data_IF_050187854151
#
_entry.id   IF_050187854151
#
_cell.length_a   1.000
_cell.length_b   1.000
_cell.length_c   1.000
_cell.angle_alpha   90.00
_cell.angle_beta   90.00
_cell.angle_gamma   90.00
#
_symmetry.space_group_name_H-M   'P 1'
#
loop_
_entity.id
_entity.type
_entity.pdbx_description
1 polymer ?
#
# COMPACT_ATOMS: atom_id res chain seq x y z
N UNK A 1 35.48 10.56 21.79
CA UNK A 1 33.81 11.09 21.69
C UNK A 1 33.54 10.30 20.29
N UNK A 2 32.93 9.25 20.19
CA UNK A 2 32.64 8.36 19.17
C UNK A 2 31.69 8.48 18.14
N UNK A 3 31.98 8.70 16.94
CA UNK A 3 31.25 8.87 15.69
C UNK A 3 29.94 7.97 15.83
N UNK A 4 28.93 8.26 16.03
CA UNK A 4 27.87 7.64 16.29
C UNK A 4 27.70 6.56 14.48
N UNK A 5 27.42 5.71 14.68
CA UNK A 5 27.61 4.44 13.47
C UNK A 5 25.97 4.51 13.02
N UNK A 6 26.28 5.49 11.39
CA UNK A 6 24.73 5.55 10.94
C UNK A 6 25.04 3.88 9.82
N UNK A 7 23.92 2.95 10.73
CA UNK A 7 23.57 1.95 10.33
C UNK A 7 23.47 2.10 8.76
N UNK A 8 24.38 1.39 7.67
CA UNK A 8 23.65 1.82 6.30
C UNK A 8 22.43 1.34 6.14
N UNK A 9 21.83 1.80 4.90
CA UNK A 9 20.74 1.60 4.64
C UNK A 9 20.02 -0.14 4.59
N UNK A 10 19.47 -0.13 5.58
CA UNK A 10 18.25 -1.70 5.62
C UNK A 10 18.22 -2.00 4.12
N UNK A 11 18.61 -3.09 3.56
CA UNK A 11 18.63 -3.72 2.35
C UNK A 11 17.38 -4.00 2.24
N UNK A 12 16.58 -3.13 0.93
CA UNK A 12 15.28 -3.82 0.97
C UNK A 12 14.98 -5.25 0.20
N UNK A 13 13.91 -5.53 1.38
CA UNK A 13 13.38 -7.27 1.29
C UNK A 13 11.45 -7.11 0.53
N UNK A 14 11.60 -7.28 -0.79
CA UNK A 14 10.23 -6.65 -1.34
C UNK A 14 9.16 -7.59 -0.47
N UNK A 15 7.96 -7.31 0.05
CA UNK A 15 7.14 -7.66 0.12
C UNK A 15 7.37 -7.85 1.81
N UNK A 16 8.25 -7.91 2.82
CA UNK A 16 9.00 -7.79 4.24
C UNK A 16 7.91 -7.45 5.30
N UNK A 17 7.75 -5.88 4.79
CA UNK A 17 7.13 -4.99 5.53
C UNK A 17 5.59 -5.48 5.52
N UNK A 18 5.47 -5.38 3.77
CA UNK A 18 3.68 -5.75 3.16
C UNK A 18 3.04 -6.47 4.29
N UNK A 19 4.16 -8.09 4.72
CA UNK A 19 3.01 -9.25 4.90
C UNK A 19 3.02 -8.89 6.07
N UNK A 20 3.22 -8.00 7.19
CA UNK A 20 3.18 -8.18 8.18
C UNK A 20 1.44 -7.24 8.43
N UNK A 21 1.06 -7.04 7.28
CA UNK A 21 -0.45 -7.07 6.80
C UNK A 21 -1.24 -8.02 7.00
N UNK A 22 -1.08 -9.16 7.07
CA UNK A 22 -1.54 -10.43 6.89
C UNK A 22 -2.10 -10.96 8.27
N UNK A 23 -3.61 -11.35 8.03
CA UNK A 23 -4.54 -11.39 9.57
C UNK A 23 -5.07 -9.84 10.08
N UNK A 24 -4.42 -9.11 9.33
CA UNK A 24 -5.10 -7.63 9.96
C UNK A 24 -6.60 -7.79 9.28
N UNK A 25 -6.89 -6.69 9.82
CA UNK A 25 -8.61 -6.08 9.35
C UNK A 25 -8.51 -4.69 8.88
N UNK A 26 -8.87 -4.67 7.57
CA UNK A 26 -8.98 -3.25 7.16
C UNK A 26 -10.26 -3.00 7.13
N UNK A 27 -10.14 -1.72 8.29
CA UNK A 27 -11.71 -1.34 9.16
C UNK A 27 -11.88 0.38 8.39
N UNK A 28 -11.23 0.74 7.77
CA UNK A 28 -11.10 2.46 7.24
C UNK A 28 -10.63 2.44 5.93
N UNK A 29 -11.75 3.62 5.26
CA UNK A 29 -11.09 4.28 4.17
C UNK A 29 -11.44 5.18 3.76
N UNK A 30 -9.99 6.13 3.97
CA UNK A 30 -10.33 7.99 3.95
C UNK A 30 -9.90 8.18 2.51
N UNK A 31 -10.89 9.12 2.03
CA UNK A 31 -10.52 9.67 0.62
C UNK A 31 -10.37 11.12 0.98
N UNK A 32 -8.44 11.70 0.82
CA UNK A 32 -8.33 12.79 0.57
C UNK A 32 -8.28 13.48 -0.39
N UNK A 33 -9.12 14.54 -0.67
CA UNK A 33 -9.42 15.27 -2.17
C UNK A 33 -8.53 15.79 -2.42
N UNK A 34 -8.00 15.22 -4.08
CA UNK A 34 -6.68 15.42 -4.44
C UNK A 34 -5.69 14.95 -4.15
N UNK A 35 -5.37 14.05 -3.48
CA UNK A 35 -4.29 13.64 -2.22
C UNK A 35 -3.89 12.30 -2.76
N UNK A 36 -4.69 11.83 -1.53
CA UNK A 36 -4.24 10.09 -1.80
C UNK A 36 -5.87 9.39 -1.16
N UNK A 37 -5.63 8.05 -1.38
CA UNK A 37 -6.77 7.25 -0.04
C UNK A 37 -5.44 6.88 1.07
N UNK A 38 -6.28 6.52 1.60
CA UNK A 38 -5.34 5.98 2.54
C UNK A 38 -6.17 4.92 2.95
N UNK A 39 -5.37 3.65 3.65
CA UNK A 39 -6.15 2.79 4.50
C UNK A 39 -5.61 1.98 5.83
N UNK A 40 -6.92 2.24 6.38
CA UNK A 40 -6.28 1.69 7.69
C UNK A 40 -6.70 0.30 8.19
N UNK A 41 -5.44 -0.48 8.72
CA UNK A 41 -5.32 -1.88 9.63
C UNK A 41 -5.99 -1.43 11.22
N UNK A 42 -5.85 -2.59 11.65
CA UNK A 42 -6.10 -3.07 13.06
C UNK A 42 -4.72 -2.63 13.35
N UNK A 43 -4.04 -3.10 13.33
CA UNK A 43 -2.20 -3.11 13.53
C UNK A 43 -2.09 -3.45 14.74
N UNK A 44 -0.55 -4.00 15.69
CA UNK A 44 -0.14 -5.13 16.20
C UNK A 44 -0.90 -4.34 17.39
N UNK A 45 -1.57 -5.62 18.40
CA UNK A 45 -2.18 -5.12 19.67
C UNK A 45 -0.98 -4.38 20.46
N UNK A 46 -1.35 -3.26 21.00
CA UNK A 46 -0.15 -2.18 21.84
C UNK A 46 0.74 -2.20 20.92
N UNK A 47 0.67 -1.63 19.42
CA UNK A 47 1.37 -0.42 19.16
C UNK A 47 1.18 1.04 19.09
N UNK A 48 -0.19 1.47 19.47
CA UNK A 48 -0.28 2.49 19.95
C UNK A 48 -1.06 3.36 18.75
N UNK A 49 -0.73 2.96 17.46
CA UNK A 49 -1.42 3.41 16.49
C UNK A 49 -1.38 2.33 15.58
N UNK A 50 -2.87 2.45 14.93
CA UNK A 50 -3.25 1.53 13.74
C UNK A 50 -1.92 1.47 12.39
N UNK A 51 -2.16 0.41 11.73
CA UNK A 51 -1.06 0.24 10.62
C UNK A 51 -1.59 1.21 9.04
N UNK A 52 -1.17 1.96 8.71
CA UNK A 52 -1.50 2.80 7.63
C UNK A 52 -1.16 2.78 6.49
N UNK A 53 -1.65 2.62 5.09
CA UNK A 53 -1.01 2.69 4.40
C UNK A 53 -1.69 3.87 2.85
N UNK A 54 -1.39 5.23 2.72
CA UNK A 54 -1.33 5.79 2.05
C UNK A 54 -1.08 5.55 0.49
N UNK A 55 -2.15 5.40 -0.24
CA UNK A 55 -1.85 5.18 -1.92
C UNK A 55 -1.97 6.64 -2.72
N UNK A 56 -0.82 7.16 -2.66
CA UNK A 56 -0.59 8.31 -3.52
C UNK A 56 -1.21 8.53 -5.18
N UNK A 57 -0.87 6.82 -5.56
CA UNK A 57 -1.40 6.78 -6.69
C UNK A 57 -3.01 5.85 -7.07
N UNK A 58 -4.05 6.08 -7.06
CA UNK A 58 -5.28 5.54 -7.16
C UNK A 58 -5.07 4.37 -7.09
N UNK A 59 -5.49 3.01 -6.57
CA UNK A 59 -5.49 1.92 -6.63
C UNK A 59 -6.60 0.85 -7.39
N UNK A 60 -6.03 0.63 -8.10
CA UNK A 60 -7.29 -0.70 -8.88
C UNK A 60 -7.55 -1.71 -7.66
N UNK A 61 -9.22 -1.82 -7.89
CA UNK A 61 -9.72 -2.45 -6.75
C UNK A 61 -10.56 -3.82 -7.29
N UNK A 62 -10.00 -4.80 -7.29
CA UNK A 62 -10.88 -5.92 -7.61
C UNK A 62 -11.91 -6.32 -6.74
N UNK A 63 -13.29 -6.47 -7.03
CA UNK A 63 -14.20 -6.80 -6.32
C UNK A 63 -15.50 -7.29 -7.15
N UNK A 64 -16.16 -8.01 -6.66
CA UNK A 64 -16.88 -8.87 -7.78
C UNK A 64 -16.99 -9.37 -8.80
N UNK A 65 -16.02 -9.40 -9.26
CA UNK A 65 -15.12 -10.41 -10.48
C UNK A 65 -14.92 -9.45 -11.31
N UNK A 66 -14.99 -8.17 -11.01
CA UNK A 66 -14.45 -6.79 -11.91
C UNK A 66 -13.59 -6.07 -11.00
N UNK A 67 -12.76 -5.43 -11.65
CA UNK A 67 -11.83 -4.74 -11.68
C UNK A 67 -12.27 -3.21 -12.23
N UNK A 68 -12.03 -2.44 -10.76
CA UNK A 68 -12.16 -0.97 -10.96
C UNK A 68 -11.47 0.07 -10.69
N UNK A 69 -11.38 1.16 -11.33
CA UNK A 69 -10.31 2.14 -11.65
C UNK A 69 -10.68 3.61 -11.11
N UNK A 70 -10.24 4.52 -10.38
CA UNK A 70 -10.22 5.82 -10.17
C UNK A 70 -11.66 6.76 -11.54
N UNK A 71 -11.55 6.30 -12.59
CA UNK A 71 -12.66 6.85 -13.23
C UNK A 71 -13.42 6.39 -13.42
N UNK A 72 -13.63 4.83 -12.67
CA UNK A 72 -14.91 4.29 -12.87
C UNK A 72 -16.15 4.68 -12.05
N UNK A 73 -17.52 4.91 -12.50
CA UNK A 73 -18.65 5.15 -11.69
C UNK A 73 -18.62 3.94 -10.71
N UNK A 74 -18.46 4.23 -9.05
CA UNK A 74 -18.81 3.08 -8.53
C UNK A 74 -17.19 2.51 -7.51
N UNK A 75 -16.17 3.08 -8.69
CA UNK A 75 -15.16 2.91 -7.48
C UNK A 75 -15.40 3.37 -6.22
N UNK A 76 -15.46 4.11 -6.00
CA UNK A 76 -15.91 4.56 -3.92
C UNK A 76 -16.34 3.17 -3.60
N UNK A 77 -17.67 2.73 -3.93
CA UNK A 77 -18.54 1.81 -3.76
C UNK A 77 -17.13 0.44 -3.34
N UNK A 78 -17.31 -0.06 -4.69
CA UNK A 78 -15.94 -1.39 -5.04
C UNK A 78 -15.14 -1.16 -3.66
N UNK A 79 -14.26 0.41 -3.37
CA UNK A 79 -13.32 0.42 -2.60
C UNK A 79 -13.90 -0.12 -1.04
N UNK A 80 -14.71 0.53 -1.07
CA UNK A 80 -15.76 0.48 0.47
C UNK A 80 -16.45 -0.87 0.69
N UNK A 81 -16.68 -1.46 -0.29
CA UNK A 81 -17.40 -2.87 -0.14
C UNK A 81 -15.92 -3.97 0.25
N UNK A 82 -14.85 -3.18 0.24
CA UNK A 82 -13.92 -3.82 1.13
C UNK A 82 -13.61 -3.85 2.50
N UNK A 83 -14.94 -2.60 3.10
CA UNK A 83 -14.54 -2.90 4.21
C UNK A 83 -15.43 -3.36 5.31
N UNK A 84 -15.38 -3.94 6.22
CA UNK A 84 -14.90 -4.61 6.92
C UNK A 84 -14.18 -6.13 6.58
N UNK A 85 -12.51 -5.94 5.90
CA UNK A 85 -11.85 -7.32 5.00
C UNK A 85 -10.73 -7.62 5.68
N UNK A 86 -10.26 -8.53 6.34
CA UNK A 86 -9.38 -9.38 6.77
C UNK A 86 -8.52 -9.20 5.55
N UNK A 87 -6.65 -9.38 5.62
CA UNK A 87 -5.94 -9.71 4.45
C UNK A 87 -5.66 -11.13 4.88
N UNK A 88 -5.65 -11.71 3.58
CA UNK A 88 -5.44 -12.59 3.51
C UNK A 88 -3.85 -12.91 3.03
N UNK A 89 -3.34 -12.17 1.87
CA UNK A 89 -1.83 -12.42 1.50
C UNK A 89 -1.24 -10.74 0.73
N UNK A 90 -0.82 -10.99 0.70
CA UNK A 90 0.40 -9.62 -0.02
C UNK A 90 1.73 -9.79 -0.58
N UNK A 91 1.48 -9.19 -1.75
CA UNK A 91 3.04 -9.34 -2.65
C UNK A 91 3.52 -7.97 -3.22
N UNK A 92 4.69 -7.58 -3.62
CA UNK A 92 5.15 -7.08 -3.90
C UNK A 92 5.99 -7.24 -4.98
N UNK A 93 5.66 -7.04 -6.81
CA UNK A 93 6.65 -7.93 -7.88
C UNK A 93 7.15 -6.67 -8.87
N UNK A 94 8.18 -6.67 -9.31
CA UNK A 94 8.26 -5.79 -10.23
C UNK A 94 7.13 -6.02 -11.64
N UNK A 95 6.70 -5.15 -12.18
CA UNK A 95 5.73 -4.83 -13.50
C UNK A 95 4.78 -5.25 -13.01
N UNK A 96 4.26 -5.32 -11.58
CA UNK A 96 2.51 -5.73 -11.30
C UNK A 96 2.65 -5.15 -9.96
N UNK A 97 3.71 -4.43 -9.39
CA UNK A 97 3.17 -3.65 -8.01
C UNK A 97 3.13 -4.38 -6.85
N UNK A 98 2.01 -3.53 -6.20
CA UNK A 98 1.72 -3.99 -4.86
C UNK A 98 0.62 -4.60 -5.14
N UNK A 99 0.52 -5.89 -4.57
CA UNK A 99 -1.03 -6.17 -4.29
C UNK A 99 -1.59 -6.97 -2.87
N UNK A 100 -2.43 -6.76 -2.12
CA UNK A 100 -3.32 -7.13 -0.92
C UNK A 100 -4.47 -7.74 -1.36
N UNK A 101 -4.63 -8.37 -1.01
CA UNK A 101 -5.68 -9.82 -1.21
C UNK A 101 -6.36 -9.49 0.31
N UNK A 102 -7.57 -9.52 0.37
CA UNK A 102 -8.53 -9.62 1.30
C UNK A 102 -9.41 -10.82 1.14
N UNK A 103 -10.09 -10.86 2.35
CA UNK A 103 -11.59 -12.15 2.07
C UNK A 103 -12.79 -11.67 1.35
N UNK A 104 -12.45 -9.79 0.90
CA UNK A 104 -13.77 -9.12 0.39
C UNK A 104 -13.14 -9.15 -1.36
N UNK A 105 -11.92 -8.92 -1.03
CA UNK A 105 -11.80 -8.62 -2.54
C UNK A 105 -10.25 -8.07 -2.90
N UNK A 106 -9.80 -7.49 -3.24
CA UNK A 106 -8.52 -6.87 -3.34
C UNK A 106 -7.75 -5.28 -4.08
N UNK A 107 -7.07 -4.71 -3.19
CA UNK A 107 -6.30 -3.65 -3.96
C UNK A 107 -5.30 -3.99 -4.50
N UNK A 108 -5.01 -3.20 -5.63
CA UNK A 108 -3.40 -3.61 -6.47
C UNK A 108 -3.09 -1.97 -7.12
N UNK A 109 -2.03 -1.64 -6.60
CA UNK A 109 -1.08 -1.04 -6.86
C UNK A 109 -0.16 -0.96 -8.07
N UNK A 110 -0.29 -0.56 -9.01
CA UNK A 110 0.96 -0.57 -10.33
C UNK A 110 0.42 0.57 -11.08
N UNK A 111 0.54 2.28 -11.01
CA UNK A 111 0.11 3.21 -11.95
C UNK A 111 1.44 2.93 -13.06
N UNK A 112 0.33 3.67 -14.20
CA UNK A 112 1.76 4.01 -15.02
C UNK A 112 2.29 5.16 -14.68
N UNK A 113 3.27 5.67 -15.35
CA UNK A 113 4.39 6.41 -15.17
C UNK A 113 3.94 7.38 -15.65
N UNK A 114 2.88 7.59 -16.19
CA UNK A 114 2.03 9.10 -16.11
C UNK A 114 1.16 9.43 -15.16
N UNK A 115 0.63 8.45 -13.93
CA UNK A 115 -0.68 8.56 -13.54
C UNK A 115 0.45 8.72 -11.44
N UNK A 116 1.98 8.70 -11.79
CA UNK A 116 2.91 8.71 -10.56
C UNK A 116 3.91 9.89 -11.02
N UNK A 117 3.76 11.09 -9.96
CA UNK A 117 5.23 11.77 -9.83
C UNK A 117 6.12 11.89 -8.64
N UNK A 118 6.12 11.19 -7.62
CA UNK A 118 7.13 11.71 -6.61
C UNK A 118 6.70 10.09 -5.74
N UNK A 119 5.73 9.50 -5.12
CA UNK A 119 5.21 8.48 -4.15
C UNK A 119 4.51 7.92 -5.01
N UNK A 120 4.13 6.11 -5.01
CA UNK A 120 3.83 5.13 -5.53
C UNK A 120 2.54 5.44 -3.73
N UNK A 121 3.05 4.79 -2.89
CA UNK A 121 2.41 4.49 -1.78
C UNK A 121 3.61 5.06 -0.64
N UNK A 122 2.82 4.62 0.66
CA UNK A 122 4.07 4.74 1.86
C UNK A 122 2.61 3.87 3.39
N UNK A 123 3.32 2.86 3.65
CA UNK A 123 3.05 2.47 4.91
C UNK A 123 3.77 2.39 6.30
N UNK A 124 3.53 2.46 7.01
CA UNK A 124 3.60 3.10 8.67
C UNK A 124 2.66 2.79 9.48
N UNK A 125 2.97 3.06 10.70
CA UNK A 125 2.52 2.56 12.37
C UNK A 125 2.45 1.60 12.64
N UNK A 126 3.73 0.60 12.49
CA UNK A 126 4.14 -0.44 12.91
C UNK A 126 4.67 -0.34 14.28
N UNK A 127 4.91 -1.09 15.08
CA UNK A 127 5.48 -1.21 16.71
C UNK A 127 6.92 -0.69 16.57
N UNK A 128 7.77 -1.40 15.59
CA UNK A 128 9.03 -0.95 15.61
C UNK A 128 9.59 0.24 15.23
N UNK A 129 8.16 1.05 14.74
CA UNK A 129 8.21 2.57 13.85
C UNK A 129 9.29 1.81 12.40
N UNK A 130 9.23 0.71 11.60
CA UNK A 130 9.05 0.31 10.69
C UNK A 130 8.35 1.11 9.42
N UNK A 131 8.74 1.98 8.38
CA UNK A 131 7.83 2.37 7.11
C UNK A 131 8.52 1.70 6.17
N UNK A 132 7.72 2.06 5.13
CA UNK A 132 8.62 2.00 3.72
C UNK A 132 7.66 2.95 2.47
N UNK A 133 8.27 3.50 1.54
CA UNK A 133 8.01 4.52 0.54
C UNK A 133 8.45 3.55 -0.56
N UNK A 134 7.29 3.57 -0.82
CA UNK A 134 7.63 3.12 -2.78
C UNK A 134 7.36 4.72 -3.81
N UNK A 135 8.31 4.19 -4.35
CA UNK A 135 8.38 5.27 -5.81
C UNK A 135 8.79 4.97 -6.83
N UNK A 136 8.50 5.75 -8.44
CA UNK A 136 8.11 5.13 -9.16
C UNK A 136 9.93 4.95 -10.19
N UNK A 137 10.31 3.88 -9.98
CA UNK A 137 11.88 3.61 -10.96
C UNK A 137 12.87 3.18 -9.48
N UNK A 138 12.28 2.29 -8.21
CA UNK A 138 12.62 2.19 -7.31
C UNK A 138 12.37 0.60 -6.89
N UNK A 139 12.77 -0.42 -6.76
CA UNK A 139 12.39 -1.40 -6.42
C UNK A 139 11.35 -2.52 -6.73
N UNK A 140 10.36 -2.23 -6.46
CA UNK A 140 8.62 -2.85 -7.02
C UNK A 140 8.13 -2.47 -7.96
N UNK A 141 9.03 -0.94 -8.43
CA UNK A 141 8.32 -0.50 -9.48
C UNK A 141 9.71 0.24 -10.05
N UNK A 142 10.66 -0.52 -10.12
CA UNK A 142 12.00 -0.04 -11.21
C UNK A 142 11.64 -0.11 -12.48
N UNK A 143 10.70 -0.85 -12.72
CA UNK A 143 10.09 -0.85 -14.25
C UNK A 143 9.37 0.73 -14.86
N UNK A 144 8.76 1.64 -13.58
CA UNK A 144 8.16 2.53 -13.71
C UNK A 144 9.37 3.31 -13.68
N UNK A 145 9.60 3.84 -15.43
CA UNK A 145 10.70 4.78 -15.52
C UNK A 145 10.44 5.76 -17.40
N UNK A 146 10.88 6.65 -16.96
CA UNK A 146 10.80 7.83 -18.60
C UNK A 146 11.55 7.06 -19.38
N UNK A 147 10.49 6.34 -20.41
CA UNK A 147 11.35 5.91 -21.77
C UNK A 147 12.73 6.56 -22.47
#
# INVERSE_FOLDING_TARGET
>A
MGKADRGGPLEYVPNELLSRLVGERMYSVEFVVNDYVQLRFDGDPGAGSPAILNCYSWPAIEYAGRVWNESDLGYADALRALTPGVVASTSEQTGTGIRIDLDTGAVVLHPRIDEVYVEVAEIMGFRDGARMVWRPGEDTFEDLVEP
#
